data_IF_651950325880
#
_entry.id   IF_651950325880
#
_cell.length_a   1.000
_cell.length_b   1.000
_cell.length_c   1.000
_cell.angle_alpha   90.00
_cell.angle_beta   90.00
_cell.angle_gamma   90.00
#
_symmetry.space_group_name_H-M   'P 1'
#
loop_
_entity.id
_entity.type
_entity.pdbx_description
1 polymer ?
#
# COMPACT_ATOMS: atom_id res chain seq x y z
N UNK A 1 9.14 13.91 -29.49
CA UNK A 1 8.63 13.58 -28.22
C UNK A 1 7.68 14.97 -27.80
N UNK A 2 6.27 14.66 -27.60
CA UNK A 2 5.32 15.58 -27.42
C UNK A 2 5.62 16.06 -25.64
N UNK A 3 5.15 16.93 -25.46
CA UNK A 3 4.80 17.22 -24.27
C UNK A 3 4.19 16.21 -22.89
N UNK A 4 2.99 15.77 -24.00
CA UNK A 4 2.38 14.95 -23.28
C UNK A 4 3.31 13.27 -23.08
N UNK A 5 4.36 13.11 -24.17
CA UNK A 5 5.31 11.81 -23.74
C UNK A 5 6.28 11.70 -22.59
N UNK A 6 6.54 12.76 -22.40
CA UNK A 6 7.38 13.34 -21.23
C UNK A 6 6.38 13.06 -20.19
N UNK A 7 5.17 13.26 -20.13
CA UNK A 7 4.65 13.23 -19.02
C UNK A 7 4.58 11.29 -18.27
N UNK A 8 4.58 10.49 -19.68
CA UNK A 8 4.83 9.33 -19.23
C UNK A 8 6.04 8.80 -19.52
N UNK A 9 6.77 9.28 -19.58
CA UNK A 9 8.41 8.92 -19.59
C UNK A 9 8.45 8.71 -17.91
N UNK A 10 8.35 7.23 -17.53
CA UNK A 10 8.67 6.59 -16.42
C UNK A 10 10.35 6.59 -16.19
N UNK A 11 11.10 7.32 -15.79
CA UNK A 11 12.64 7.02 -15.23
C UNK A 11 12.59 5.52 -14.48
N UNK A 12 13.36 4.67 -14.68
CA UNK A 12 14.04 3.88 -13.71
C UNK A 12 14.83 4.68 -12.40
N UNK A 13 13.94 3.76 -11.53
CA UNK A 13 14.60 4.16 -10.21
C UNK A 13 15.55 3.15 -9.51
N UNK A 14 16.59 4.03 -8.58
CA UNK A 14 17.77 2.44 -7.87
C UNK A 14 16.61 2.07 -6.91
N UNK A 15 16.06 1.77 -6.88
CA UNK A 15 15.18 0.37 -6.25
C UNK A 15 14.64 -0.81 -6.67
N UNK A 16 15.18 -1.56 -6.36
CA UNK A 16 14.80 -3.39 -7.03
C UNK A 16 13.13 -3.69 -6.22
N UNK A 17 12.56 -4.59 -7.06
CA UNK A 17 11.66 -5.08 -6.14
C UNK A 17 12.09 -5.73 -5.25
N UNK A 18 11.42 -6.02 -3.80
CA UNK A 18 11.42 -6.46 -3.15
C UNK A 18 10.27 -6.46 -2.12
N UNK A 19 10.21 -7.23 -0.52
CA UNK A 19 8.99 -6.96 0.10
C UNK A 19 9.69 -5.67 0.71
N UNK A 20 8.65 -4.77 1.45
CA UNK A 20 8.82 -3.64 2.50
C UNK A 20 9.03 -2.17 0.95
N UNK A 21 8.83 -2.86 -0.31
CA UNK A 21 8.92 -1.74 -1.29
C UNK A 21 7.58 -0.77 -1.37
N UNK A 22 7.37 -0.14 -2.09
CA UNK A 22 6.28 0.38 -2.46
C UNK A 22 5.91 0.56 -3.78
N UNK A 23 4.39 0.44 -4.37
CA UNK A 23 4.16 0.77 -5.47
C UNK A 23 3.81 1.67 -6.11
N UNK A 24 4.04 2.58 -6.38
CA UNK A 24 3.11 4.21 -6.65
C UNK A 24 2.75 4.00 -8.50
N UNK A 25 1.10 4.20 -8.85
CA UNK A 25 1.09 4.04 -9.90
C UNK A 25 1.31 5.10 -10.36
N UNK A 26 1.03 4.91 -11.82
CA UNK A 26 0.92 6.65 -12.83
C UNK A 26 -0.18 7.05 -12.86
N UNK A 27 -0.43 8.31 -12.53
CA UNK A 27 -1.55 9.49 -12.62
C UNK A 27 -3.23 8.77 -13.50
N UNK A 28 -2.80 8.05 -14.44
CA UNK A 28 -3.67 7.73 -15.59
C UNK A 28 -3.61 5.99 -15.60
N UNK A 29 -3.46 5.34 -14.90
CA UNK A 29 -3.63 3.89 -14.87
C UNK A 29 -4.73 3.60 -15.11
N UNK A 30 -5.33 2.92 -15.91
CA UNK A 30 -6.68 2.31 -16.68
C UNK A 30 -7.51 1.37 -15.60
N UNK A 31 -7.13 1.12 -14.89
CA UNK A 31 -7.74 0.46 -13.53
C UNK A 31 -8.03 1.15 -12.98
N UNK A 32 -9.28 1.46 -12.60
CA UNK A 32 -10.13 2.82 -11.71
C UNK A 32 -9.52 2.02 -9.97
N UNK A 33 -9.45 0.84 -9.92
CA UNK A 33 -8.84 0.42 -8.33
C UNK A 33 -7.76 0.77 -8.19
N UNK A 34 -6.97 0.34 -9.31
CA UNK A 34 -5.31 1.21 -9.14
C UNK A 34 -5.25 2.47 -9.36
N UNK A 35 -6.15 3.29 -9.88
CA UNK A 35 -5.18 4.74 -10.12
C UNK A 35 -5.46 5.10 -8.77
N UNK A 36 -3.97 5.91 -9.20
CA UNK A 36 -3.23 7.08 -7.79
C UNK A 36 -3.52 6.42 -6.83
N UNK A 37 -2.73 5.03 -6.65
CA UNK A 37 -2.66 4.15 -5.88
C UNK A 37 -1.15 4.14 -5.40
N UNK A 38 -1.12 3.51 -4.05
CA UNK A 38 0.22 3.00 -3.58
C UNK A 38 -0.11 1.86 -3.10
N UNK A 39 1.05 1.23 -3.59
CA UNK A 39 1.18 -0.33 -2.53
C UNK A 39 2.19 -0.94 -2.09
N UNK A 40 2.04 -1.11 -0.42
CA UNK A 40 2.77 -2.12 -0.01
C UNK A 40 2.98 -3.01 -0.22
N UNK A 41 4.44 -3.86 -0.78
CA UNK A 41 4.77 -4.64 -1.36
C UNK A 41 4.81 -5.42 0.20
N UNK A 42 4.15 -6.71 0.68
CA UNK A 42 3.94 -7.27 1.66
C UNK A 42 5.06 -8.74 1.39
N UNK A 43 4.87 -9.60 0.04
CA UNK A 43 5.51 -10.37 -0.36
C UNK A 43 6.26 -10.34 -1.76
N UNK A 44 7.59 -10.70 -1.80
CA UNK A 44 8.09 -10.93 -3.60
C UNK A 44 9.27 -11.94 -3.34
N UNK A 45 8.76 -12.97 -4.13
CA UNK A 45 10.14 -13.98 -4.48
C UNK A 45 9.64 -14.26 -6.65
N UNK A 46 10.32 -15.40 -6.61
CA UNK A 46 9.93 -15.81 -8.53
C UNK A 46 8.52 -16.28 -8.07
N UNK A 47 7.65 -16.35 -7.65
CA UNK A 47 6.77 -17.38 -7.48
C UNK A 47 5.56 -16.46 -7.14
N UNK A 48 5.43 -16.07 -6.29
CA UNK A 48 4.42 -15.14 -5.36
C UNK A 48 4.94 -13.80 -5.47
N UNK A 49 3.81 -12.46 -5.78
CA UNK A 49 4.33 -11.20 -5.16
C UNK A 49 2.87 -10.56 -4.73
N UNK A 50 2.69 -9.85 -3.18
CA UNK A 50 1.43 -9.64 -2.84
C UNK A 50 1.93 -8.22 -1.98
N UNK A 51 0.99 -7.43 -2.07
CA UNK A 51 1.10 -6.09 -0.93
C UNK A 51 -0.43 -5.78 -0.90
N UNK A 52 -0.82 -4.11 -0.20
CA UNK A 52 -1.31 -4.00 0.45
C UNK A 52 -1.39 -2.29 -0.02
N UNK A 53 -3.36 -2.16 -0.80
CA UNK A 53 -3.20 -1.00 -1.06
C UNK A 53 -3.30 0.33 0.39
N UNK A 54 -2.36 0.83 0.38
CA UNK A 54 -2.16 2.18 1.61
C UNK A 54 -3.28 2.98 1.86
N UNK A 55 -3.64 3.78 0.67
CA UNK A 55 -4.32 4.79 0.40
C UNK A 55 -5.97 4.60 0.14
N UNK A 56 -6.71 3.50 0.00
CA UNK A 56 -8.03 2.78 -0.47
C UNK A 56 -8.70 2.62 0.80
N UNK A 57 -9.28 3.72 1.55
CA UNK A 57 -10.06 3.33 3.02
C UNK A 57 -11.46 2.79 2.86
N UNK A 58 -12.30 1.56 3.03
CA UNK A 58 -13.39 1.61 3.19
C UNK A 58 -14.46 2.54 3.93
N UNK A 59 -15.57 2.03 3.93
CA UNK A 59 -16.82 3.06 5.12
C UNK A 59 -17.19 1.84 6.18
N UNK A 60 -16.52 0.96 6.31
CA UNK A 60 -16.53 0.06 7.45
C UNK A 60 -15.42 0.02 8.35
N UNK A 61 -16.03 -0.25 9.84
CA UNK A 61 -14.88 0.01 10.91
C UNK A 61 -14.08 -1.64 10.77
N UNK A 62 -13.11 -2.11 11.68
CA UNK A 62 -12.82 -3.31 11.87
C UNK A 62 -13.64 -3.98 12.49
N UNK A 63 -13.88 -3.63 13.52
CA UNK A 63 -14.92 -3.94 15.02
C UNK A 63 -16.45 -4.49 14.06
N UNK A 64 -16.83 -4.19 12.80
CA UNK A 64 -17.99 -3.99 12.46
C UNK A 64 -17.74 -5.72 10.92
N UNK A 65 -16.02 -6.19 10.80
CA UNK A 65 -15.92 -7.50 10.10
C UNK A 65 -15.35 -8.56 10.78
N UNK A 66 -14.71 -7.86 11.91
CA UNK A 66 -14.20 -8.50 12.81
C UNK A 66 -14.75 -8.17 14.31
N UNK A 67 -15.56 -9.72 14.68
CA UNK A 67 -16.12 -8.81 16.18
C UNK A 67 -15.85 -8.75 17.64
N UNK A 68 -14.62 -9.78 17.29
CA UNK A 68 -13.65 -9.83 18.35
C UNK A 68 -12.75 -8.61 19.16
N UNK A 69 -12.62 -7.66 17.44
CA UNK A 69 -11.58 -6.56 18.32
C UNK A 69 -12.68 -5.24 18.42
N UNK A 70 -12.65 -5.06 19.98
CA UNK A 70 -13.79 -4.05 20.49
C UNK A 70 -13.11 -2.11 19.90
N UNK A 71 -12.28 -2.11 18.98
CA UNK A 71 -11.54 -0.67 18.62
C UNK A 71 -12.39 -0.50 17.18
N UNK A 72 -12.69 0.79 16.75
CA UNK A 72 -13.97 1.20 16.28
C UNK A 72 -12.68 1.76 14.48
N UNK A 73 -11.87 0.79 14.51
CA UNK A 73 -10.84 1.62 13.75
C UNK A 73 -11.18 1.46 12.32
N UNK A 74 -10.63 2.42 11.38
CA UNK A 74 -10.76 2.77 9.96
C UNK A 74 -10.37 1.03 9.39
N UNK A 75 -11.15 0.68 8.33
CA UNK A 75 -10.24 -0.47 8.02
C UNK A 75 -10.51 0.14 6.35
N UNK A 76 -8.76 -0.76 5.66
CA UNK A 76 -8.72 -0.36 4.44
C UNK A 76 -9.00 -1.49 3.96
N UNK A 77 -9.34 -1.32 2.36
CA UNK A 77 -9.07 -2.00 1.18
C UNK A 77 -7.62 -2.56 0.46
N UNK A 78 -7.19 -3.64 1.23
CA UNK A 78 -5.83 -4.07 0.54
C UNK A 78 -5.63 -4.69 -1.03
N UNK A 79 -6.49 -4.55 -1.18
CA UNK A 79 -6.92 -5.37 -2.84
C UNK A 79 -7.86 -6.45 -3.22
N UNK A 80 -8.20 -7.11 -4.05
CA UNK A 80 -9.57 -7.47 -4.95
C UNK A 80 -9.54 -9.01 -4.57
N UNK A 81 -7.87 -9.52 -3.72
CA UNK A 81 -7.88 -10.90 -3.92
C UNK A 81 -8.22 -11.09 -2.06
N UNK A 82 -8.99 -12.33 -2.05
CA UNK A 82 -9.49 -12.57 -0.98
C UNK A 82 -10.18 -11.73 -0.40
N UNK A 83 -11.43 -10.93 -0.91
CA UNK A 83 -11.96 -9.93 -0.14
C UNK A 83 -12.91 -10.18 1.35
N UNK A 84 -12.82 -11.41 1.76
CA UNK A 84 -13.01 -11.97 3.11
C UNK A 84 -12.01 -12.06 4.27
N UNK A 85 -10.40 -11.95 3.62
CA UNK A 85 -9.35 -12.00 4.29
C UNK A 85 -9.18 -10.56 5.37
N UNK A 86 -8.60 -10.56 6.49
CA UNK A 86 -8.15 -8.82 7.00
C UNK A 86 -6.22 -9.65 7.41
N UNK A 87 -6.07 -9.07 7.39
CA UNK A 87 -4.78 -8.49 7.00
C UNK A 87 -4.37 -7.30 7.81
N UNK A 88 -3.28 -6.94 8.57
CA UNK A 88 -2.64 -6.14 9.45
C UNK A 88 -1.19 -5.87 9.42
N UNK A 89 -0.85 -4.42 9.30
CA UNK A 89 0.54 -3.95 9.56
C UNK A 89 0.61 -3.21 10.17
N UNK A 90 1.65 -3.44 10.93
CA UNK A 90 2.06 -2.29 12.45
C UNK A 90 3.82 -1.99 12.61
N UNK A 91 3.72 -1.56 13.49
CA UNK A 91 5.45 -0.67 14.29
C UNK A 91 5.70 -1.81 15.06
N UNK A 92 5.08 -2.30 15.87
CA UNK A 92 5.62 -3.02 17.09
C UNK A 92 6.56 -4.48 16.66
N UNK A 93 7.79 -3.91 16.80
CA UNK A 93 8.90 -5.34 16.76
C UNK A 93 9.13 -6.70 17.63
N UNK A 94 8.75 -6.62 18.64
CA UNK A 94 8.96 -7.71 19.58
C UNK A 94 7.54 -9.07 19.49
N UNK A 95 6.59 -8.76 18.16
CA UNK A 95 5.86 -9.62 17.91
C UNK A 95 6.22 -10.94 17.37
N UNK A 96 6.58 -12.41 18.32
CA UNK A 96 7.26 -13.38 17.67
C UNK A 96 5.84 -13.95 16.53
N UNK A 97 5.41 -13.13 15.98
CA UNK A 97 4.27 -14.05 14.56
C UNK A 97 4.26 -12.87 13.60
N UNK A 98 4.82 -11.53 13.93
CA UNK A 98 5.23 -10.81 12.13
C UNK A 98 6.49 -11.02 12.09
N UNK A 99 6.07 -10.86 10.14
CA UNK A 99 7.09 -10.76 9.22
C UNK A 99 7.82 -9.51 9.58
N UNK A 100 8.75 -8.95 9.79
CA UNK A 100 9.80 -7.54 9.41
C UNK A 100 9.81 -7.99 7.72
N UNK A 101 8.90 -6.55 7.47
CA UNK A 101 9.04 -6.09 6.06
C UNK A 101 10.54 -5.04 6.03
N UNK A 102 10.24 -4.31 6.49
CA UNK A 102 11.82 -3.45 7.05
C UNK A 102 11.95 -2.68 8.52
N UNK A 103 12.83 -2.58 8.72
CA UNK A 103 12.30 -1.02 10.07
C UNK A 103 11.38 -0.60 10.29
N UNK A 104 10.59 -0.53 11.20
CA UNK A 104 9.26 0.16 12.02
C UNK A 104 7.73 -0.64 11.26
N UNK A 105 7.89 -1.54 9.94
CA UNK A 105 7.01 -2.00 9.28
C UNK A 105 6.81 -3.92 9.32
N UNK A 106 5.80 -4.17 10.05
CA UNK A 106 5.94 -5.52 10.25
C UNK A 106 4.28 -5.84 9.71
N UNK A 107 4.38 -7.39 9.20
CA UNK A 107 3.16 -7.44 8.37
C UNK A 107 2.54 -8.86 9.69
N UNK A 108 1.66 -8.42 10.28
CA UNK A 108 1.31 -9.55 11.90
C UNK A 108 0.31 -10.43 11.42
N UNK A 109 0.10 -11.29 12.20
CA UNK A 109 -1.46 -12.32 12.11
C UNK A 109 -2.24 -11.18 12.89
N UNK A 110 -3.47 -11.14 12.32
CA UNK A 110 -4.61 -10.72 13.25
C UNK A 110 -4.68 -11.46 14.38
N UNK A 111 -4.82 -12.70 14.98
CA UNK A 111 -4.58 -12.57 16.27
C UNK A 111 -3.95 -12.00 17.34
N UNK A 112 -2.52 -12.34 17.05
CA UNK A 112 -1.89 -11.62 17.67
C UNK A 112 -2.17 -9.96 18.00
N UNK A 113 -2.40 -9.17 17.05
CA UNK A 113 -2.85 -8.15 16.54
C UNK A 113 -3.90 -7.44 17.48
N UNK A 114 -4.79 -8.37 17.88
CA UNK A 114 -6.32 -8.61 18.55
C UNK A 114 -5.83 -8.81 19.73
N UNK A 115 -5.02 -9.81 19.84
CA UNK A 115 -4.45 -9.46 21.59
C UNK A 115 -3.74 -7.97 22.38
N UNK A 116 -2.98 -7.50 21.23
CA UNK A 116 -2.05 -6.72 21.62
C UNK A 116 -3.05 -5.24 21.59
N UNK A 117 -3.92 -5.32 20.81
CA UNK A 117 -4.99 -3.97 20.82
C UNK A 117 -6.45 -3.95 22.01
N UNK A 118 -6.23 -5.30 22.24
CA UNK A 118 -7.51 -5.36 23.83
C UNK A 118 -6.80 -5.07 24.87
N UNK A 119 -5.44 -5.25 24.89
CA UNK A 119 -4.74 -5.07 25.93
C UNK A 119 -3.90 -3.85 26.29
N UNK A 120 -4.75 -3.18 25.27
CA UNK A 120 -4.01 -1.64 25.32
C UNK A 120 -2.03 -1.53 25.47
N UNK A 121 -1.26 -2.36 25.40
CA UNK A 121 -0.21 -3.13 26.11
C UNK A 121 0.64 -2.41 25.17
N UNK A 122 0.35 -1.38 24.26
CA UNK A 122 1.60 -0.19 23.72
C UNK A 122 0.68 0.92 23.68
N UNK A 123 1.22 1.79 24.26
CA UNK A 123 0.39 2.91 23.64
C UNK A 123 1.05 4.08 22.65
N UNK A 124 2.20 3.92 22.05
CA UNK A 124 2.71 4.11 21.01
C UNK A 124 2.83 2.83 19.46
N UNK A 125 2.00 2.00 19.80
CA UNK A 125 1.82 1.01 18.69
C UNK A 125 0.87 1.77 17.82
N UNK A 126 1.25 1.84 16.35
CA UNK A 126 0.72 2.08 15.07
C UNK A 126 0.22 1.14 14.37
N UNK A 127 -0.95 0.74 14.00
CA UNK A 127 -0.95 -0.32 13.40
C UNK A 127 -2.22 0.11 11.92
N UNK A 128 -2.66 -0.80 11.15
CA UNK A 128 -3.67 -0.55 10.10
C UNK A 128 -4.33 -1.98 9.76
N UNK A 129 -5.41 -1.78 9.59
CA UNK A 129 -6.29 -3.26 9.03
C UNK A 129 -6.56 -2.90 7.83
N UNK A 130 -6.20 -4.29 7.06
CA UNK A 130 -6.65 -3.87 5.71
C UNK A 130 -7.65 -5.71 5.30
N UNK A 131 -8.55 -5.53 4.10
CA UNK A 131 -9.78 -6.18 3.95
C UNK A 131 -8.94 -6.88 2.37
N UNK A 132 -8.81 -7.74 2.45
CA UNK A 132 -8.31 -8.43 0.90
C UNK A 132 -6.36 -7.61 0.58
N UNK A 133 -6.58 -8.00 -0.72
CA UNK A 133 -5.27 -7.91 -0.68
C UNK A 133 -4.94 -7.63 -2.02
N UNK A 134 -3.70 -7.30 -3.29
CA UNK A 134 -3.24 -6.93 -4.15
C UNK A 134 -2.44 -8.22 -4.47
N UNK A 135 -2.26 -9.12 -5.51
CA UNK A 135 -1.65 -10.07 -6.21
C UNK A 135 -0.97 -9.76 -7.73
N UNK A 136 -0.26 -10.26 -7.19
CA UNK A 136 0.85 -10.71 -9.26
C UNK A 136 0.63 -11.72 -8.97
N UNK A 137 0.62 -12.89 -10.11
CA UNK A 137 1.65 -13.65 -10.89
C UNK A 137 2.79 -13.83 -11.41
N UNK A 138 3.47 -14.55 -11.35
CA UNK A 138 4.71 -14.69 -11.87
C UNK A 138 4.98 -14.24 -13.04
N UNK A 139 5.91 -13.03 -13.15
CA UNK A 139 6.16 -11.88 -13.98
C UNK A 139 5.05 -11.16 -14.11
N UNK A 140 3.86 -11.46 -13.62
CA UNK A 140 3.35 -9.88 -14.05
C UNK A 140 3.63 -8.60 -13.84
N UNK A 141 4.16 -8.56 -12.39
CA UNK A 141 4.37 -6.99 -11.82
C UNK A 141 5.77 -6.44 -12.73
N UNK A 142 6.66 -7.48 -13.28
CA UNK A 142 7.72 -6.90 -14.19
C UNK A 142 7.20 -6.57 -15.06
N UNK A 143 6.61 -7.35 -15.97
CA UNK A 143 5.77 -7.09 -17.11
C UNK A 143 4.67 -5.34 -16.92
N UNK A 144 4.21 -5.47 -15.62
CA UNK A 144 3.53 -3.79 -15.46
C UNK A 144 4.58 -2.98 -15.39
N UNK A 145 5.78 -2.85 -14.75
CA UNK A 145 6.83 -2.30 -14.68
C UNK A 145 7.08 -1.77 -16.25
N UNK A 146 7.75 -2.86 -16.94
CA UNK A 146 8.18 -2.08 -18.17
C UNK A 146 7.14 -2.04 -19.29
N UNK A 147 5.94 -1.58 -19.01
CA UNK A 147 4.76 -1.09 -19.35
C UNK A 147 4.71 0.87 -18.43
N UNK A 148 5.34 0.70 -17.85
CA UNK A 148 5.50 2.28 -17.29
C UNK A 148 4.49 2.13 -16.68
N UNK A 149 3.09 1.11 -15.69
CA UNK A 149 2.35 1.26 -14.79
C UNK A 149 2.78 1.86 -13.82
N UNK A 150 4.04 1.05 -13.28
CA UNK A 150 4.35 1.39 -11.40
C UNK A 150 5.63 2.49 -11.79
N UNK A 151 5.74 2.78 -10.62
CA UNK A 151 6.68 3.17 -10.15
C UNK A 151 7.37 2.85 -8.56
N UNK A 152 8.92 1.99 -8.75
CA UNK A 152 9.01 1.81 -7.67
C UNK A 152 9.02 2.77 -6.52
N UNK A 153 8.75 2.77 -5.19
CA UNK A 153 9.66 3.81 -4.07
C UNK A 153 9.73 3.17 -2.95
N UNK A 154 10.63 3.76 -2.21
CA UNK A 154 10.98 3.58 -0.61
C UNK A 154 9.22 3.49 0.55
N UNK A 155 9.21 2.90 1.09
CA UNK A 155 8.43 2.75 2.30
C UNK A 155 8.85 3.77 3.44
N UNK A 156 8.48 4.44 4.22
CA UNK A 156 8.89 5.07 5.46
C UNK A 156 7.33 4.29 6.50
N UNK A 157 7.70 4.42 7.75
CA UNK A 157 6.67 4.29 8.61
C UNK A 157 5.74 5.73 8.43
N UNK A 158 6.71 6.99 8.34
CA UNK A 158 5.46 7.60 8.37
C UNK A 158 4.59 7.76 7.33
N UNK A 159 5.24 7.44 6.18
CA UNK A 159 4.43 7.26 4.98
C UNK A 159 3.19 6.40 4.92
N UNK A 160 3.47 5.14 5.84
CA UNK A 160 2.04 4.10 5.91
C UNK A 160 1.61 4.17 6.95
N UNK A 161 1.62 5.04 8.11
CA UNK A 161 1.08 5.31 9.36
C UNK A 161 0.31 6.31 9.70
N UNK A 162 1.62 7.33 9.47
CA UNK A 162 0.95 8.89 9.42
C UNK A 162 0.20 9.85 8.47
N UNK A 163 0.72 9.06 7.45
CA UNK A 163 0.01 10.05 6.73
C UNK A 163 -1.50 9.54 6.07
N UNK A 164 -2.68 10.79 6.04
CA UNK A 164 -3.87 10.42 5.63
C UNK A 164 -3.67 9.53 4.19
N UNK A 165 -4.97 8.84 4.33
CA UNK A 165 -5.23 8.09 2.90
C UNK A 165 -4.55 8.82 1.45
N UNK A 166 -5.61 10.02 1.92
CA UNK A 166 -5.66 11.09 0.76
C UNK A 166 -5.17 11.61 0.34
N UNK A 167 -3.74 11.41 1.29
CA UNK A 167 -2.38 12.08 1.01
C UNK A 167 -1.31 11.29 0.44
N UNK A 168 -1.57 9.86 0.90
CA UNK A 168 -0.50 9.17 0.42
C UNK A 168 0.53 9.07 -1.05
N UNK A 169 -0.62 8.89 -1.79
CA UNK A 169 -0.01 9.35 -3.42
C UNK A 169 0.59 10.03 -3.44
N UNK A 170 0.08 11.26 -3.04
CA UNK A 170 0.93 12.57 -3.41
C UNK A 170 2.02 12.53 -2.45
N UNK A 171 2.21 12.18 -1.70
CA UNK A 171 3.61 12.10 -0.68
C UNK A 171 4.40 11.84 -1.41
N UNK A 172 3.88 10.24 -1.40
CA UNK A 172 5.15 9.44 -2.74
C UNK A 172 5.58 9.72 -4.10
N UNK A 173 4.61 10.44 -4.20
CA UNK A 173 4.87 10.55 -5.78
C UNK A 173 6.21 12.17 -5.11
N UNK A 174 5.93 12.81 -4.41
CA UNK A 174 6.98 13.64 -4.13
C UNK A 174 8.52 13.11 -3.44
N UNK A 175 8.38 11.75 -3.07
CA UNK A 175 9.94 10.88 -2.56
C UNK A 175 10.47 10.56 -4.45
N UNK A 176 9.93 10.96 -4.83
CA UNK A 176 10.39 10.15 -6.44
C UNK A 176 11.41 11.65 -6.83
N UNK A 177 11.03 12.62 -6.66
CA UNK A 177 11.97 13.77 -7.20
C UNK A 177 11.29 14.57 -8.25
N UNK A 178 11.73 15.80 -8.32
CA UNK A 178 11.57 16.91 -9.30
C UNK A 178 10.51 16.23 -10.61
N UNK A 179 10.98 15.30 -11.33
CA UNK A 179 10.50 14.76 -12.39
C UNK A 179 9.26 14.39 -12.05
N UNK A 180 8.48 13.90 -11.50
CA UNK A 180 7.30 13.51 -10.94
C UNK A 180 6.36 14.15 -10.37
N UNK A 181 6.68 15.45 -10.05
CA UNK A 181 6.18 16.58 -9.72
C UNK A 181 5.36 16.75 -10.25
N UNK A 182 5.13 16.91 -11.75
CA UNK A 182 3.92 17.95 -12.87
C UNK A 182 2.71 16.71 -12.24
N UNK A 183 3.24 15.19 -11.96
CA UNK A 183 1.87 14.43 -12.17
C UNK A 183 0.61 14.56 -10.76
N UNK A 184 1.33 15.54 -9.98
CA UNK A 184 0.75 15.62 -8.95
C UNK A 184 -0.49 16.96 -9.27
N UNK A 185 -0.23 17.51 -10.89
CA UNK A 185 -0.86 18.71 -11.63
C UNK A 185 -1.98 17.82 -12.05
N UNK A 186 -1.96 16.73 -12.49
CA UNK A 186 -2.95 16.63 -13.62
C UNK A 186 -4.26 16.04 -12.96
N UNK A 187 -5.41 16.13 -13.57
CA UNK A 187 -6.65 15.97 -13.02
C UNK A 187 -7.16 14.71 -12.55
N UNK A 188 -7.71 14.35 -11.60
CA UNK A 188 -8.53 13.15 -11.20
C UNK A 188 -9.26 13.02 -12.83
N UNK A 189 -9.12 12.20 -13.21
CA UNK A 189 -10.35 11.40 -14.36
C UNK A 189 -11.44 10.11 -13.55
N UNK A 190 -12.57 11.20 -12.98
CA UNK A 190 -13.62 10.13 -12.51
C UNK A 190 -13.86 9.72 -13.32
N UNK A 191 -14.01 8.25 -13.41
CA UNK A 191 -14.90 7.13 -14.36
C UNK A 191 -16.51 7.67 -13.73
N UNK A 192 -16.42 8.95 -15.18
CA UNK A 192 -18.22 8.81 -15.07
C UNK A 192 -19.27 7.41 -15.22
N UNK A 193 -19.71 6.92 -14.43
CA UNK A 193 -20.25 5.33 -14.44
C UNK A 193 -21.52 5.99 -14.98
#
# INVERSE_FOLDING_TARGET
>A
MTAVDAFFDVKPTEFSLTAGRILISVPFYNDPFFNRTVVLLTDYDEQSCAGLVLNKSSRLSVRKVVSEIKVDDKLFIGGPVMPDGIFCIHNFENSKAASKLMPGIYVGSDEVMISLIEHKAIPTMKYRFFVGYSGWSPGQLEGELAKNMWVIGAATPELVFDTPASKIWATAVRTLGSDYLPWLKLPRIIANN
#
